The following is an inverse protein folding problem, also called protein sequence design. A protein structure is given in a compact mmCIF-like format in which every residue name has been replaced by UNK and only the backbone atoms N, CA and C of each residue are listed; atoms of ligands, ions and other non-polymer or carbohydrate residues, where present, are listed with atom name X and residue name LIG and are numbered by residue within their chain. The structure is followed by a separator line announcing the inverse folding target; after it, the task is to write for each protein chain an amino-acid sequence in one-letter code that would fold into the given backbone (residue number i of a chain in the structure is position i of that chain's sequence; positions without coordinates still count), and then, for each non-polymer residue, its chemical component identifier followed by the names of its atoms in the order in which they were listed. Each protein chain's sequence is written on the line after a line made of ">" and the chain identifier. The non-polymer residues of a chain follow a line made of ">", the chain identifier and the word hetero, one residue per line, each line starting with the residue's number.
data_IF_232721349419
#
_entry.id   IF_232721349419
#
_cell.length_a   1.000
_cell.length_b   1.000
_cell.length_c   1.000
_cell.angle_alpha   90.00
_cell.angle_beta   90.00
_cell.angle_gamma   90.00
#
_symmetry.space_group_name_H-M   'P 1'
#
loop_
_entity.id
_entity.type
_entity.pdbx_description
1 polymer ?
#
# COMPACT_ATOMS: atom_id res chain seq x y z
N UNK A 1 3.95 -17.15 -4.32
CA UNK A 1 4.32 -15.90 -4.30
C UNK A 1 5.19 -15.60 -5.53
N UNK A 2 4.81 -15.10 -6.90
CA UNK A 2 5.40 -15.13 -7.78
C UNK A 2 6.50 -13.72 -7.84
N UNK A 3 7.35 -13.48 -8.73
CA UNK A 3 8.71 -12.79 -8.56
C UNK A 3 8.05 -11.97 -10.16
N UNK A 4 7.86 -10.72 -10.14
CA UNK A 4 7.95 -9.86 -11.35
C UNK A 4 9.10 -9.22 -11.69
N UNK A 5 9.73 -10.07 -13.10
CA UNK A 5 10.99 -9.60 -13.52
C UNK A 5 10.96 -8.28 -14.32
N UNK A 6 11.41 -7.48 -13.46
CA UNK A 6 11.40 -5.46 -13.91
C UNK A 6 12.66 -5.29 -13.77
N UNK A 7 13.91 -5.24 -14.55
CA UNK A 7 15.11 -4.25 -14.08
C UNK A 7 15.46 -3.05 -13.37
N UNK A 8 15.46 -3.26 -12.32
CA UNK A 8 15.92 -2.63 -11.39
C UNK A 8 14.56 -1.90 -10.08
N UNK A 9 14.14 -2.85 -9.89
CA UNK A 9 12.77 -3.06 -9.12
C UNK A 9 13.06 -4.54 -8.60
N UNK A 10 12.66 -4.79 -7.33
CA UNK A 10 11.97 -6.39 -6.48
C UNK A 10 10.71 -6.24 -6.19
N UNK A 11 9.72 -6.97 -7.37
CA UNK A 11 8.57 -6.68 -6.95
C UNK A 11 8.44 -8.25 -6.64
N UNK A 12 7.32 -8.60 -5.44
CA UNK A 12 7.05 -9.44 -5.37
C UNK A 12 5.19 -10.00 -5.35
N UNK A 13 4.76 -10.58 -5.77
CA UNK A 13 2.99 -10.66 -5.96
C UNK A 13 2.30 -12.03 -5.36
N UNK A 14 1.08 -11.65 -5.06
CA UNK A 14 0.91 -12.93 -4.75
C UNK A 14 -1.20 -12.80 -4.67
N UNK A 15 -1.71 -13.26 -5.98
CA UNK A 15 -2.95 -12.94 -6.34
C UNK A 15 -4.14 -13.21 -5.01
N UNK A 16 -3.83 -14.69 -4.57
CA UNK A 16 -4.26 -14.90 -3.46
C UNK A 16 -4.00 -15.00 -2.39
N UNK A 17 -3.25 -14.16 -1.56
CA UNK A 17 -2.83 -13.87 -0.66
C UNK A 17 -4.01 -14.45 1.20
N UNK A 18 -4.91 -13.59 0.56
CA UNK A 18 -6.40 -14.12 1.30
C UNK A 18 -7.00 -14.71 0.75
N UNK A 19 -7.65 -15.62 1.62
CA UNK A 19 -9.08 -16.13 0.86
C UNK A 19 -10.21 -15.57 0.63
N UNK A 20 -11.11 -15.29 -0.33
CA UNK A 20 -12.10 -14.21 -0.67
C UNK A 20 -13.19 -13.88 0.53
N UNK A 21 -13.18 -14.76 1.65
CA UNK A 21 -13.93 -14.29 2.71
C UNK A 21 -12.91 -13.91 3.84
N UNK A 22 -12.36 -14.36 4.13
CA UNK A 22 -11.12 -13.81 5.09
C UNK A 22 -10.78 -12.09 4.23
N UNK A 23 -10.64 -12.30 3.23
CA UNK A 23 -10.58 -10.29 2.73
C UNK A 23 -11.90 -9.74 2.43
N UNK A 24 -12.70 -10.44 2.44
CA UNK A 24 -14.33 -9.44 2.73
C UNK A 24 -14.53 -9.36 4.21
N UNK A 25 -14.65 -10.60 5.15
CA UNK A 25 -14.60 -9.65 6.76
C UNK A 25 -13.60 -8.66 7.04
N UNK A 26 -12.32 -9.09 6.28
CA UNK A 26 -11.22 -7.65 7.12
C UNK A 26 -11.82 -6.71 6.27
N UNK A 27 -12.22 -6.55 5.43
CA UNK A 27 -12.79 -5.28 4.44
C UNK A 27 -13.32 -4.91 4.85
N UNK A 28 -15.04 -5.18 5.22
CA UNK A 28 -15.52 -5.23 6.42
C UNK A 28 -15.66 -4.37 7.48
N UNK A 29 -14.68 -5.28 8.32
CA UNK A 29 -14.27 -4.41 9.52
C UNK A 29 -13.35 -3.55 9.45
N UNK A 30 -12.35 -3.14 8.33
CA UNK A 30 -11.54 -2.07 8.24
C UNK A 30 -11.99 -0.89 7.97
N UNK A 31 -13.16 -0.97 6.98
CA UNK A 31 -14.43 -0.07 6.52
C UNK A 31 -15.08 0.86 7.43
N UNK A 32 -15.16 -0.32 9.09
CA UNK A 32 -16.16 0.06 9.97
C UNK A 32 -15.81 0.68 10.94
N UNK A 33 -14.03 0.09 11.41
CA UNK A 33 -13.31 0.56 12.85
C UNK A 33 -12.20 1.29 12.30
N UNK A 34 -12.02 1.84 11.34
CA UNK A 34 -10.76 2.78 10.61
C UNK A 34 -11.15 4.26 11.25
N UNK A 35 -10.35 4.93 11.51
CA UNK A 35 -10.77 6.00 11.71
C UNK A 35 -10.38 6.99 10.38
N UNK A 36 -11.19 7.32 9.78
CA UNK A 36 -11.00 7.41 7.96
C UNK A 36 -11.41 9.33 8.51
N UNK A 37 -10.01 9.68 7.75
CA UNK A 37 -10.39 10.90 7.27
C UNK A 37 -10.01 11.06 6.20
N UNK A 38 -10.61 12.20 5.59
CA UNK A 38 -10.45 13.03 4.21
C UNK A 38 -9.80 14.42 4.57
N UNK A 39 -8.47 14.26 4.00
CA UNK A 39 -7.69 15.17 3.93
C UNK A 39 -7.46 16.30 3.19
N UNK A 40 -6.98 17.15 3.74
CA UNK A 40 -6.89 18.74 1.91
C UNK A 40 -5.38 18.74 2.33
N UNK A 41 -5.31 19.15 0.92
CA UNK A 41 -4.08 19.17 0.12
C UNK A 41 -3.89 20.64 0.64
N UNK A 42 -2.52 21.19 0.51
CA UNK A 42 -2.28 22.17 1.33
C UNK A 42 -2.65 23.62 0.39
N UNK A 43 -3.22 23.05 -1.49
CA UNK A 43 -4.11 24.02 -2.05
C UNK A 43 -5.41 24.00 -1.56
N UNK A 44 -6.33 23.65 -1.06
CA UNK A 44 -7.38 23.70 -0.67
C UNK A 44 -8.15 22.47 -1.36
N UNK A 45 -7.31 21.42 -2.11
CA UNK A 45 -7.81 20.32 -2.85
C UNK A 45 -7.88 19.33 -1.99
N UNK A 46 -9.54 18.64 -1.43
CA UNK A 46 -9.33 17.09 -1.00
C UNK A 46 -8.68 16.06 -1.58
N UNK A 47 -7.68 15.34 -0.74
CA UNK A 47 -7.39 14.61 -1.24
C UNK A 47 -8.12 13.25 -1.99
N UNK A 48 -8.31 12.74 -3.02
CA UNK A 48 -9.17 11.89 -3.93
C UNK A 48 -9.34 10.70 -3.29
N UNK A 49 -9.29 10.14 -2.08
CA UNK A 49 -9.76 9.16 -1.00
C UNK A 49 -9.36 9.21 0.59
N UNK A 50 -10.37 8.75 1.14
CA UNK A 50 -9.93 8.76 2.86
C UNK A 50 -9.26 7.94 2.91
N UNK A 51 -8.24 8.36 4.40
CA UNK A 51 -6.82 7.61 4.67
C UNK A 51 -7.11 7.23 6.68
N UNK A 52 -6.18 6.68 6.72
CA UNK A 52 -6.19 5.85 8.29
C UNK A 52 -5.15 5.60 8.37
N UNK A 53 -4.25 6.40 9.58
CA UNK A 53 -2.53 5.87 9.60
C UNK A 53 -2.64 5.21 10.63
N UNK A 54 -2.07 4.02 11.09
CA UNK A 54 -1.93 2.95 12.29
C UNK A 54 -0.11 3.01 12.52
N UNK A 55 0.30 2.61 13.50
CA UNK A 55 1.44 2.15 13.90
C UNK A 55 1.93 2.00 14.92
N UNK A 56 3.06 1.55 15.13
CA UNK A 56 4.25 1.76 16.56
C UNK A 56 4.02 3.41 17.18
N UNK A 57 4.13 3.67 17.99
CA UNK A 57 3.84 4.67 18.67
C UNK A 57 4.69 5.87 18.25
N UNK A 58 6.09 5.76 17.78
CA UNK A 58 7.59 6.07 17.17
C UNK A 58 7.19 6.52 15.44
N UNK A 59 6.92 6.14 15.03
CA UNK A 59 6.62 5.79 13.28
C UNK A 59 5.77 7.08 12.95
N UNK A 60 5.97 8.30 13.51
CA UNK A 60 5.59 9.26 12.26
C UNK A 60 6.79 9.75 11.60
N UNK A 61 5.72 10.51 10.38
CA UNK A 61 6.73 10.21 9.01
C UNK A 61 6.13 11.81 8.35
N UNK A 62 6.81 12.12 7.23
CA UNK A 62 6.31 13.33 6.87
C UNK A 62 5.92 13.25 5.52
N UNK A 63 4.99 13.13 4.89
CA UNK A 63 4.45 13.14 3.29
C UNK A 63 4.14 14.39 2.60
N UNK A 64 4.11 15.21 1.85
CA UNK A 64 3.86 16.31 0.90
C UNK A 64 3.74 17.73 2.27
N UNK A 65 4.68 17.74 2.85
CA UNK A 65 4.63 18.32 4.19
C UNK A 65 3.52 18.35 5.23
N UNK A 66 3.14 17.00 5.31
CA UNK A 66 2.43 17.09 6.28
C UNK A 66 2.95 15.70 7.43
N UNK A 67 2.64 16.26 8.71
CA UNK A 67 2.87 14.72 9.59
C UNK A 67 1.88 14.17 9.42
N UNK A 68 2.03 13.00 9.54
CA UNK A 68 1.40 11.53 9.90
C UNK A 68 1.77 11.07 11.36
N UNK A 69 0.68 11.10 12.40
CA UNK A 69 0.84 10.81 13.55
C UNK A 69 0.16 9.51 13.40
N UNK A 70 0.65 8.01 14.23
CA UNK A 70 0.13 6.93 13.85
C UNK A 70 -0.59 6.64 15.15
N UNK A 71 -2.09 6.39 14.85
CA UNK A 71 -3.15 5.34 15.96
C UNK A 71 -2.49 3.98 16.18
N UNK A 72 -3.28 3.64 17.67
CA UNK A 72 -3.04 3.08 18.20
C UNK A 72 -3.44 1.92 16.90
N UNK A 73 -2.43 0.91 16.93
CA UNK A 73 -2.56 -0.60 16.18
C UNK A 73 -4.00 -0.95 16.56
N UNK A 74 -5.22 -1.77 15.50
CA UNK A 74 -6.27 -2.59 15.72
C UNK A 74 -6.03 -3.59 16.10
N UNK A 75 -6.63 -4.98 16.40
CA UNK A 75 -6.19 -6.00 16.11
C UNK A 75 -6.64 -6.64 14.88
N UNK A 76 -7.27 -6.17 14.00
CA UNK A 76 -7.55 -6.45 12.37
C UNK A 76 -6.15 -6.45 11.59
N UNK A 77 -5.39 -5.10 11.89
CA UNK A 77 -4.23 -4.65 11.07
C UNK A 77 -3.48 -5.32 11.90
N UNK A 78 -3.22 -5.51 13.15
CA UNK A 78 -1.54 -6.34 13.91
C UNK A 78 -2.12 -7.87 13.11
N UNK A 79 -3.51 -8.43 12.53
CA UNK A 79 -3.66 -9.77 12.23
C UNK A 79 -3.04 -9.72 10.54
N UNK A 80 -3.72 -8.93 10.22
CA UNK A 80 -3.11 -8.43 8.89
C UNK A 80 -1.29 -8.30 8.80
N UNK A 81 -0.46 -7.87 9.34
CA UNK A 81 0.84 -7.30 9.72
C UNK A 81 1.62 -9.00 9.59
N UNK A 82 0.82 -9.53 10.72
CA UNK A 82 1.64 -11.42 10.73
C UNK A 82 1.74 -11.82 9.61
N UNK A 83 0.69 -11.97 8.91
CA UNK A 83 0.12 -12.50 7.54
C UNK A 83 1.36 -11.44 6.80
N UNK A 84 1.77 -10.53 6.46
CA UNK A 84 2.27 -10.14 5.59
C UNK A 84 3.67 -10.19 5.93
N UNK A 85 3.70 -10.12 6.84
CA UNK A 85 5.82 -10.87 7.28
C UNK A 85 5.80 -12.29 7.01
N UNK A 86 4.86 -12.77 7.35
CA UNK A 86 4.99 -14.03 6.56
C UNK A 86 5.56 -14.54 6.11
N UNK A 87 4.49 -14.01 4.48
CA UNK A 87 4.87 -14.14 3.37
C UNK A 87 5.71 -13.24 2.61
N UNK A 88 6.27 -12.34 3.12
CA UNK A 88 7.37 -11.35 2.68
C UNK A 88 8.71 -12.35 2.54
N UNK A 89 9.05 -12.37 0.75
CA UNK A 89 10.41 -12.77 0.73
C UNK A 89 11.37 -12.29 1.59
N UNK A 90 12.30 -12.76 1.66
CA UNK A 90 13.60 -12.74 2.69
C UNK A 90 14.77 -12.00 1.78
N UNK A 91 14.77 -12.43 0.47
CA UNK A 91 15.02 -11.77 -1.05
C UNK A 91 14.60 -9.60 -0.65
N UNK A 92 13.58 -9.92 -0.40
CA UNK A 92 12.96 -8.29 -0.20
C UNK A 92 13.40 -7.41 0.52
N UNK A 93 14.16 -8.03 1.52
CA UNK A 93 14.70 -7.16 2.26
C UNK A 93 16.54 -7.72 2.85
N UNK A 94 17.07 -8.48 1.87
CA UNK A 94 18.15 -8.94 2.26
C UNK A 94 19.07 -8.43 1.93
N UNK A 95 19.34 -7.15 1.50
CA UNK A 95 20.41 -6.03 1.60
C UNK A 95 20.34 -4.99 2.70
N UNK A 96 19.23 -5.27 4.12
CA UNK A 96 18.72 -4.67 5.16
C UNK A 96 19.76 -5.15 6.22
N UNK A 97 20.16 -6.32 6.36
CA UNK A 97 21.40 -6.91 7.25
C UNK A 97 19.97 -7.28 8.55
N UNK A 98 19.15 -7.59 8.02
CA UNK A 98 18.15 -7.54 9.03
C UNK A 98 17.90 -9.29 9.07
N UNK A 99 17.10 -10.19 10.62
CA UNK A 99 17.35 -11.18 10.99
C UNK A 99 15.94 -11.54 10.28
N UNK A 100 15.00 -10.64 10.24
CA UNK A 100 13.60 -10.70 10.32
C UNK A 100 12.96 -9.17 9.87
N UNK A 101 11.90 -9.47 9.15
CA UNK A 101 11.08 -8.08 8.78
C UNK A 101 10.69 -7.44 9.75
N UNK A 102 9.93 -6.72 10.12
CA UNK A 102 8.79 -6.30 10.79
C UNK A 102 8.27 -5.13 10.64
N UNK A 103 7.11 -4.61 9.66
CA UNK A 103 6.14 -3.72 9.44
C UNK A 103 5.83 -3.30 10.94
N UNK A 104 5.89 -1.49 11.27
CA UNK A 104 5.77 -0.87 12.26
C UNK A 104 4.65 -0.07 12.15
N UNK A 105 4.08 0.01 10.48
CA UNK A 105 2.95 1.47 10.63
C UNK A 105 2.28 0.34 9.15
N UNK A 106 0.70 1.17 8.80
CA UNK A 106 0.31 0.87 7.78
C UNK A 106 -0.56 2.21 7.38
N UNK A 107 -0.43 2.84 6.22
CA UNK A 107 -1.56 3.83 5.96
C UNK A 107 -2.40 3.34 4.71
N UNK A 108 -4.11 3.34 5.48
CA UNK A 108 -4.94 2.97 4.71
C UNK A 108 -5.50 3.78 4.03
N UNK A 109 -5.89 3.19 2.79
CA UNK A 109 -6.59 4.01 1.62
C UNK A 109 -7.33 3.48 1.29
N UNK A 110 -8.76 4.12 1.54
CA UNK A 110 -10.26 3.81 1.02
C UNK A 110 -10.60 4.99 -0.20
N UNK A 111 -10.50 4.37 -1.25
CA UNK A 111 -11.07 4.57 -2.56
C UNK A 111 -12.46 4.06 -2.69
N UNK A 112 -13.28 5.13 -2.46
CA UNK A 112 -14.72 5.01 -2.54
C UNK A 112 -15.10 4.37 -3.70
N UNK A 113 -14.90 5.28 -4.80
CA UNK A 113 -15.00 4.73 -6.38
C UNK A 113 -13.93 4.66 -6.86
N UNK A 114 -14.21 4.51 -8.65
CA UNK A 114 -13.00 4.87 -9.73
C UNK A 114 -12.50 6.24 -9.61
N UNK A 115 -13.73 7.04 -9.09
CA UNK A 115 -13.12 8.98 -8.84
C UNK A 115 -12.04 9.09 -8.12
N UNK A 116 -11.63 8.57 -6.95
CA UNK A 116 -10.79 8.87 -5.95
C UNK A 116 -9.51 7.81 -6.76
N UNK A 117 -8.47 8.09 -6.31
CA UNK A 117 -7.18 7.64 -6.66
C UNK A 117 -5.79 8.05 -5.91
N UNK A 118 -5.00 7.82 -6.29
CA UNK A 118 -3.70 8.10 -5.66
C UNK A 118 -2.47 8.13 -7.06
N UNK A 119 -2.03 9.44 -7.26
CA UNK A 119 -1.18 10.47 -8.19
C UNK A 119 0.48 9.68 -8.49
N UNK A 120 0.73 9.57 -9.33
CA UNK A 120 2.31 9.18 -9.36
C UNK A 120 3.09 9.50 -8.18
N UNK A 121 3.96 8.46 -7.30
CA UNK A 121 4.66 9.03 -6.26
C UNK A 121 5.68 8.06 -5.99
N UNK A 122 6.11 7.75 -5.24
CA UNK A 122 7.57 6.73 -4.44
C UNK A 122 7.47 7.00 -2.51
N UNK A 123 7.13 5.82 -2.12
CA UNK A 123 7.24 6.21 -0.90
C UNK A 123 8.64 5.95 -0.04
N UNK A 124 9.58 7.10 -0.39
CA UNK A 124 10.58 7.08 -0.59
C UNK A 124 11.13 8.31 0.73
N UNK A 125 10.42 8.71 1.84
CA UNK A 125 10.09 9.35 2.93
C UNK A 125 11.95 8.79 3.72
N UNK A 126 12.36 9.43 4.09
CA UNK A 126 13.74 8.91 4.55
C UNK A 126 13.56 8.28 6.17
N UNK A 127 11.98 8.29 7.01
CA UNK A 127 11.45 7.76 7.64
C UNK A 127 11.11 6.31 7.20
N UNK A 128 10.85 6.11 5.75
CA UNK A 128 9.66 4.69 5.20
C UNK A 128 10.91 4.07 5.04
N UNK A 129 10.95 2.52 5.50
CA UNK A 129 11.64 1.72 5.33
C UNK A 129 11.68 1.09 3.66
N UNK A 130 12.80 0.55 3.09
CA UNK A 130 12.74 -0.04 1.58
C UNK A 130 11.48 -0.58 1.38
N UNK A 131 11.18 -1.39 2.08
CA UNK A 131 10.02 -2.67 1.82
C UNK A 131 8.49 -2.27 2.07
N UNK A 132 7.64 -1.94 1.28
CA UNK A 132 6.23 -1.84 1.33
C UNK A 132 5.45 -2.63 0.68
N UNK A 133 4.50 -2.74 1.50
CA UNK A 133 3.89 -4.01 1.27
C UNK A 133 2.06 -3.75 0.86
N UNK A 134 1.63 -3.86 -0.22
CA UNK A 134 0.30 -3.29 -0.60
C UNK A 134 -0.79 -3.97 -0.31
N UNK A 135 -1.56 -4.41 0.12
CA UNK A 135 -2.65 -5.63 0.50
C UNK A 135 -3.70 -4.83 -0.69
N UNK A 136 -4.62 -5.59 -1.34
CA UNK A 136 -5.66 -4.82 -2.19
C UNK A 136 -7.16 -5.63 -1.56
N UNK A 137 -7.86 -4.40 -1.02
CA UNK A 137 -9.27 -5.33 -0.55
C UNK A 137 -10.34 -4.50 -1.34
N UNK A 138 -11.34 -5.46 -1.63
CA UNK A 138 -12.76 -4.15 -2.58
C UNK A 138 -12.45 -4.76 -3.90
N UNK A 139 -13.20 -3.26 -4.89
CA UNK A 139 -12.85 -3.67 -5.77
C UNK A 139 -11.68 -3.62 -6.70
N UNK A 140 -11.43 -4.63 -7.41
CA UNK A 140 -10.29 -4.73 -8.55
C UNK A 140 -9.88 -3.11 -8.88
N UNK A 141 -8.70 -2.82 -8.35
CA UNK A 141 -7.55 -1.21 -9.37
C UNK A 141 -6.62 -1.42 -9.72
N UNK A 142 -6.31 -0.95 -11.27
CA UNK A 142 -5.30 -0.95 -11.68
C UNK A 142 -4.04 -0.19 -10.78
N UNK A 143 -2.83 -0.93 -11.18
CA UNK A 143 -1.96 -0.72 -10.30
C UNK A 143 -1.22 -0.10 -11.21
N UNK A 144 -0.59 0.75 -11.40
CA UNK A 144 0.60 1.12 -12.53
C UNK A 144 2.19 0.96 -11.40
N UNK A 145 3.10 0.52 -12.30
CA UNK A 145 4.60 1.19 -11.94
C UNK A 145 4.88 1.70 -13.01
N UNK A 146 5.94 2.95 -13.08
CA UNK A 146 6.39 4.06 -13.83
C UNK A 146 7.96 4.12 -14.07
N UNK A 147 8.59 4.15 -14.56
CA UNK A 147 10.06 4.77 -14.74
C UNK A 147 10.26 5.91 -15.12
N UNK A 148 11.26 7.01 -14.56
CA UNK A 148 11.43 7.96 -14.27
C UNK A 148 11.35 8.78 -15.46
N UNK A 149 11.15 7.69 -16.43
CA UNK A 149 11.21 8.82 -17.96
C UNK A 149 9.40 8.19 -18.29
N UNK A 150 8.78 8.32 -17.28
CA UNK A 150 7.26 7.95 -17.16
C UNK A 150 6.70 6.46 -18.14
N UNK A 151 7.24 6.22 -18.74
CA UNK A 151 7.20 4.84 -19.61
C UNK A 151 6.74 3.26 -18.30
N UNK A 152 5.51 2.96 -18.36
CA UNK A 152 4.58 2.11 -17.67
C UNK A 152 5.89 0.94 -17.74
N UNK A 153 6.38 0.28 -16.31
CA UNK A 153 7.40 -1.02 -16.22
C UNK A 153 6.36 -2.11 -15.77
N UNK A 154 5.54 -1.55 -15.58
CA UNK A 154 4.27 -2.69 -15.12
C UNK A 154 3.08 -2.36 -14.54
N UNK A 155 1.91 -3.38 -15.09
CA UNK A 155 0.89 -2.11 -15.05
C UNK A 155 -0.25 -4.11 -14.60
N UNK A 156 -0.68 -3.60 -13.50
CA UNK A 156 -1.38 -5.27 -12.97
C UNK A 156 -2.93 -4.68 -12.46
N UNK A 157 -3.70 -5.59 -12.51
CA UNK A 157 -4.98 -5.07 -11.69
C UNK A 157 -5.35 -6.04 -10.37
N UNK A 158 -5.08 -5.22 -9.42
CA UNK A 158 -5.08 -5.77 -8.23
C UNK A 158 -6.50 -6.55 -7.44
N UNK A 159 -6.68 -7.46 -7.41
CA UNK A 159 -7.54 -7.95 -6.70
C UNK A 159 -7.96 -8.06 -5.92
N UNK A 160 -9.55 -8.59 -5.09
CA UNK A 160 -9.58 -8.84 -3.48
C UNK A 160 -8.67 -9.48 -3.00
N UNK A 161 -8.06 -9.35 -2.01
CA UNK A 161 -7.08 -10.37 -1.49
C UNK A 161 -5.52 -10.07 -1.73
N UNK A 162 -5.39 -9.53 -3.03
CA UNK A 162 -3.90 -10.02 -3.04
C UNK A 162 -3.12 -8.68 -2.31
N UNK A 163 -1.67 -9.48 -2.31
CA UNK A 163 -0.63 -8.56 -1.46
C UNK A 163 0.65 -8.58 -2.86
N UNK A 164 1.28 -7.01 -2.79
CA UNK A 164 2.09 -6.78 -3.57
C UNK A 164 2.98 -6.10 -2.67
N UNK A 165 4.77 -6.53 -2.72
CA UNK A 165 5.28 -6.46 -1.89
C UNK A 165 6.55 -5.19 -3.01
N UNK A 166 6.59 -4.76 -3.05
CA UNK A 166 8.16 -3.86 -3.53
C UNK A 166 9.08 -3.62 -2.30
N UNK A 167 10.19 -3.86 -2.79
CA UNK A 167 11.20 -4.21 -1.85
C UNK A 167 12.62 -3.71 -2.67
N UNK A 168 14.05 -3.90 -1.71
CA UNK A 168 15.47 -3.08 -3.02
C UNK A 168 15.27 -1.67 -2.95
N UNK A 169 15.21 -1.60 -3.96
CA UNK A 169 15.49 0.01 -5.14
C UNK A 169 14.53 0.40 -5.67
N UNK A 170 13.53 -0.40 -5.79
CA UNK A 170 11.84 -0.05 -6.30
C UNK A 170 11.58 1.23 -6.18
N UNK A 171 11.42 1.64 -4.65
CA UNK A 171 10.88 3.65 -4.42
C UNK A 171 11.63 4.35 -4.67
N UNK A 172 13.23 4.14 -5.04
CA UNK A 172 13.76 4.92 -5.17
C UNK A 172 13.94 4.85 -7.16
N UNK A 173 13.59 3.87 -7.70
CA UNK A 173 13.86 4.09 -9.37
C UNK A 173 12.90 3.87 -10.17
N UNK A 174 11.24 3.82 -9.43
CA UNK A 174 10.44 3.75 -9.58
C UNK A 174 8.88 4.69 -8.99
N UNK A 175 8.23 5.29 -9.86
CA UNK A 175 6.76 5.09 -9.01
C UNK A 175 6.15 4.66 -9.54
N UNK A 176 4.96 4.64 -8.60
CA UNK A 176 3.45 3.73 -8.31
C UNK A 176 2.52 4.82 -8.51
N UNK A 177 1.05 4.28 -8.66
CA UNK A 177 -0.15 5.08 -8.98
C UNK A 177 -1.32 3.97 -8.88
N UNK A 178 -2.45 4.59 -8.28
CA UNK A 178 -3.73 3.79 -8.57
C UNK A 178 -4.52 4.65 -9.55
N UNK A 179 -4.68 4.40 -10.84
CA UNK A 179 -5.53 6.07 -11.32
C UNK A 179 -6.82 5.82 -11.04
N UNK A 180 -7.19 6.90 -11.88
CA UNK A 180 -8.98 7.33 -11.67
C UNK A 180 -9.86 5.68 -12.84
N UNK A 181 -10.84 5.30 -12.41
CA UNK A 181 -11.32 4.41 -13.24
C UNK A 181 -12.97 4.72 -12.78
N UNK A 182 -13.33 5.60 -14.12
CA UNK A 182 -14.59 6.37 -12.90
C UNK A 182 -15.79 5.26 -13.48
N UNK A 183 -16.10 3.96 -14.59
CA UNK A 183 -16.31 2.99 -14.24
C UNK A 183 -16.72 2.11 -12.76
N UNK A 184 -15.62 2.06 -12.37
CA UNK A 184 -15.90 1.40 -11.12
C UNK A 184 -16.61 2.35 -9.70
N UNK A 185 -17.57 1.56 -9.21
CA UNK A 185 -18.47 1.74 -8.81
C UNK A 185 -18.51 1.44 -7.01
N UNK A 186 -17.60 0.82 -6.91
CA UNK A 186 -17.38 -0.32 -5.67
C UNK A 186 -16.21 0.32 -5.20
N UNK A 187 -16.11 0.03 -3.32
CA UNK A 187 -14.89 0.64 -2.76
C UNK A 187 -13.90 -0.16 -3.02
N UNK A 188 -12.39 0.40 -2.62
CA UNK A 188 -11.43 -0.33 -2.76
C UNK A 188 -10.47 -0.11 -1.55
#
# INVERSE_FOLDING_TARGET
>A
METIPIRGAEIYYEKNFLSAEDATKLFDALQAKCAWERRRSSFRYSVPRDEAYYGDPETNYTYSRREYRPLAWIPELLGLRTRVEEVTPAAAYANLSLPKLSYNAVLCNLYRNGNDSVGLHSDAEPELGPVIASVSLGAERLFRLNRPNGAVAFAERLPHGSVLIMGGATQKNFKHQVPKEPDITQAH
#
